data_IF_965161808908
#
_entry.id   IF_965161808908
#
_cell.length_a   1.000
_cell.length_b   1.000
_cell.length_c   1.000
_cell.angle_alpha   90.00
_cell.angle_beta   90.00
_cell.angle_gamma   90.00
#
_symmetry.space_group_name_H-M   'P 1'
#
loop_
_entity.id
_entity.type
_entity.pdbx_description
1 polymer ?
#
# COMPACT_ATOMS: atom_id res chain seq x y z
N UNK A 1 21.10 -10.53 -1.70
CA UNK A 1 20.09 -9.24 -2.40
C UNK A 1 20.45 -8.57 -1.12
N UNK A 2 20.09 -7.38 -0.97
CA UNK A 2 20.06 -5.97 0.14
C UNK A 2 18.39 -5.77 0.75
N UNK A 3 18.28 -5.82 1.72
CA UNK A 3 17.16 -5.73 2.12
C UNK A 3 17.16 -3.79 1.92
N UNK A 4 15.43 -4.04 1.84
CA UNK A 4 15.02 -2.48 2.10
C UNK A 4 13.61 -2.50 3.45
N UNK A 5 13.72 -1.36 3.76
CA UNK A 5 12.42 -0.96 4.87
C UNK A 5 12.27 0.01 4.21
N UNK A 6 10.26 0.06 4.06
CA UNK A 6 9.49 0.93 3.72
C UNK A 6 8.79 1.02 4.79
N UNK A 7 8.37 2.71 4.83
CA UNK A 7 7.18 2.59 6.12
C UNK A 7 5.60 2.91 5.50
N UNK A 8 4.64 1.62 5.90
CA UNK A 8 3.51 1.72 5.75
C UNK A 8 2.97 3.04 6.91
N UNK A 9 2.11 3.75 6.09
CA UNK A 9 1.15 4.47 6.66
C UNK A 9 -0.73 4.40 6.63
N UNK A 10 -1.36 4.09 7.44
CA UNK A 10 -2.67 4.21 7.07
C UNK A 10 -3.52 4.94 7.33
N UNK A 11 -4.51 5.49 7.21
CA UNK A 11 -5.54 6.27 7.25
C UNK A 11 -7.10 5.94 7.44
N UNK A 12 -7.99 6.68 8.64
CA UNK A 12 -9.17 5.89 8.64
C UNK A 12 -9.47 4.48 8.65
N UNK A 13 -10.24 3.96 8.38
CA UNK A 13 -10.58 2.52 8.58
C UNK A 13 -9.47 1.27 8.30
N UNK A 14 -8.71 1.55 7.83
CA UNK A 14 -7.28 1.22 7.33
C UNK A 14 -6.39 0.83 8.29
N UNK A 15 -6.62 2.10 9.31
CA UNK A 15 -5.79 1.84 10.18
C UNK A 15 -6.05 0.64 11.27
N UNK A 16 -7.57 0.15 11.51
CA UNK A 16 -7.68 -0.54 12.06
C UNK A 16 -7.00 -2.26 11.48
N UNK A 17 -6.91 -1.91 10.42
CA UNK A 17 -6.13 -3.14 10.09
C UNK A 17 -4.57 -3.38 9.99
N UNK A 18 -4.00 -2.35 9.21
CA UNK A 18 -2.58 -2.18 8.96
C UNK A 18 -1.82 -1.13 10.15
N UNK A 19 -2.55 -0.92 11.60
CA UNK A 19 -2.06 0.12 12.19
C UNK A 19 -1.59 1.46 11.45
N UNK A 20 -1.21 2.57 12.64
CA UNK A 20 -1.35 4.15 11.99
C UNK A 20 0.27 4.18 11.09
N UNK A 21 1.34 3.06 11.70
CA UNK A 21 2.60 3.38 11.27
C UNK A 21 3.14 1.67 11.04
N UNK A 22 3.44 1.08 10.32
CA UNK A 22 4.20 -0.35 10.03
C UNK A 22 5.23 -0.15 9.31
N UNK A 23 6.34 -0.61 9.85
CA UNK A 23 7.56 -1.11 9.01
C UNK A 23 7.71 -2.29 8.09
N UNK A 24 7.71 -2.29 6.86
CA UNK A 24 7.63 -3.86 6.18
C UNK A 24 9.21 -3.99 5.20
N UNK A 25 9.81 -4.95 6.01
CA UNK A 25 11.16 -5.28 5.21
C UNK A 25 10.63 -6.02 4.05
N UNK A 26 11.40 -5.91 2.59
CA UNK A 26 11.62 -6.72 1.38
C UNK A 26 12.92 -6.15 0.73
N UNK A 27 12.75 -7.46 -0.06
CA UNK A 27 14.00 -7.39 -0.88
C UNK A 27 14.55 -5.94 -1.92
N UNK A 28 15.42 -5.71 -2.10
CA UNK A 28 15.65 -4.78 -3.12
C UNK A 28 15.18 -5.13 -4.27
N UNK A 29 14.80 -4.13 -4.82
CA UNK A 29 13.88 -3.97 -6.66
C UNK A 29 12.70 -4.91 -6.56
N UNK A 30 12.10 -4.96 -5.31
CA UNK A 30 10.60 -5.16 -5.16
C UNK A 30 9.76 -4.16 -5.29
N UNK A 31 8.02 -4.31 -6.04
CA UNK A 31 7.29 -3.48 -6.28
C UNK A 31 6.63 -3.08 -5.08
N UNK A 32 5.41 -1.39 -5.39
CA UNK A 32 4.37 -1.54 -4.40
C UNK A 32 3.74 -2.83 -4.44
N UNK A 33 3.45 -3.37 -6.01
CA UNK A 33 2.48 -4.62 -5.83
C UNK A 33 3.01 -5.92 -4.77
N UNK A 34 4.40 -5.69 -5.09
CA UNK A 34 5.22 -6.92 -3.96
C UNK A 34 4.52 -6.19 -3.03
N UNK A 35 4.92 -5.49 -2.06
CA UNK A 35 4.44 -4.49 -0.75
C UNK A 35 3.09 -5.52 -0.25
N UNK A 36 2.12 -5.19 -1.08
CA UNK A 36 0.93 -5.22 -1.26
C UNK A 36 1.00 -6.75 -0.76
N UNK A 37 0.57 -7.83 -1.69
CA UNK A 37 0.94 -8.95 -1.25
C UNK A 37 1.26 -9.33 0.20
N UNK A 38 2.78 -8.94 -0.05
CA UNK A 38 3.04 -8.86 2.13
C UNK A 38 2.25 -8.51 2.68
N UNK A 39 1.69 -7.22 2.79
CA UNK A 39 0.30 -6.96 3.05
C UNK A 39 -0.55 -7.79 3.41
N UNK A 40 -0.87 -8.17 2.27
CA UNK A 40 -2.57 -9.26 2.49
C UNK A 40 -2.18 -10.40 2.87
N UNK A 41 -0.83 -10.77 3.01
CA UNK A 41 -0.66 -12.42 3.85
C UNK A 41 -0.49 -11.99 4.99
N UNK A 42 -0.70 -11.00 5.64
CA UNK A 42 -0.44 -10.66 6.94
C UNK A 42 -1.73 -9.92 7.95
N UNK A 43 -2.75 -9.55 7.00
CA UNK A 43 -3.79 -9.38 7.09
C UNK A 43 -4.58 -9.73 6.27
N UNK A 44 -6.46 -10.63 6.68
CA UNK A 44 -7.31 -11.43 6.46
C UNK A 44 -8.02 -10.18 5.95
N UNK A 45 -9.07 -10.23 4.97
CA UNK A 45 -9.59 -9.09 4.44
C UNK A 45 -8.67 -7.66 3.99
N UNK A 46 -7.85 -7.66 4.01
CA UNK A 46 -7.49 -6.09 3.55
C UNK A 46 -7.31 -6.25 2.08
N UNK A 47 -7.00 -7.30 1.42
CA UNK A 47 -7.22 -7.34 -0.08
C UNK A 47 -8.64 -6.87 -0.64
N UNK A 48 -9.46 -6.88 -0.60
CA UNK A 48 -10.53 -6.70 -0.50
C UNK A 48 -11.34 -5.34 -0.08
N UNK A 49 -10.47 -4.87 0.81
CA UNK A 49 -10.71 -3.20 1.22
C UNK A 49 -9.52 -2.35 0.17
N UNK A 50 -8.27 -2.55 0.12
CA UNK A 50 -8.14 -2.01 -0.77
C UNK A 50 -7.66 -2.30 -2.55
N UNK A 51 -8.25 -2.98 -3.42
CA UNK A 51 -8.76 -4.04 -4.71
C UNK A 51 -9.78 -4.24 -5.11
N UNK A 52 -10.06 -3.92 -6.20
CA UNK A 52 -11.32 -4.07 -6.91
C UNK A 52 -10.94 -5.81 -6.89
N UNK A 53 -12.24 -6.53 -7.99
CA UNK A 53 -12.21 -7.38 -8.24
C UNK A 53 -11.57 -8.12 -9.39
N UNK A 54 -10.90 -6.99 -10.07
CA UNK A 54 -9.90 -6.64 -11.30
C UNK A 54 -8.23 -6.91 -10.35
N UNK A 55 -8.01 -6.53 -9.18
CA UNK A 55 -6.78 -6.66 -8.78
C UNK A 55 -6.73 -5.09 -9.17
N UNK A 56 -7.30 -4.34 -9.17
CA UNK A 56 -6.86 -2.72 -8.58
C UNK A 56 -6.87 -2.19 -8.04
N UNK A 57 -6.26 -0.62 -7.71
CA UNK A 57 -6.90 -0.45 -6.28
C UNK A 57 -8.29 0.49 -6.47
N UNK A 58 -9.38 0.34 -5.89
CA UNK A 58 -10.50 0.54 -5.31
C UNK A 58 -10.97 1.49 -5.87
N UNK A 59 -12.07 1.77 -6.15
CA UNK A 59 -12.64 3.16 -6.52
C UNK A 59 -12.21 4.20 -4.98
N UNK A 60 -11.68 5.17 -4.96
CA UNK A 60 -11.70 5.86 -4.01
C UNK A 60 -10.55 5.34 -3.34
N UNK A 61 -9.88 4.61 -3.64
CA UNK A 61 -8.81 3.97 -2.32
C UNK A 61 -7.38 4.76 -3.44
N UNK A 62 -6.60 5.67 -2.61
CA UNK A 62 -5.72 6.42 -2.94
C UNK A 62 -3.80 5.45 -2.20
N UNK A 63 -3.28 5.08 -3.54
CA UNK A 63 -1.93 4.89 -2.70
C UNK A 63 -1.12 6.14 -2.78
N UNK A 64 -0.44 6.67 -1.66
CA UNK A 64 0.75 7.55 -2.33
C UNK A 64 1.75 7.13 -1.68
N UNK A 65 2.81 7.08 -2.71
CA UNK A 65 4.33 6.84 -2.67
C UNK A 65 4.85 7.95 -2.61
N UNK A 66 5.55 8.18 -1.86
CA UNK A 66 6.66 9.19 -1.36
C UNK A 66 5.75 10.63 -2.09
N UNK A 67 4.36 11.11 -1.47
CA UNK A 67 3.76 12.22 -2.34
C UNK A 67 3.63 12.20 -3.78
N UNK A 68 3.18 11.21 -4.14
CA UNK A 68 2.74 10.39 -5.86
C UNK A 68 2.17 9.72 -5.37
N UNK A 69 0.58 9.86 -6.26
CA UNK A 69 -0.44 8.88 -6.36
C UNK A 69 0.33 7.92 -7.15
N UNK A 70 0.20 6.33 -6.55
CA UNK A 70 0.33 5.38 -7.38
C UNK A 70 -0.55 4.60 -7.56
N UNK A 71 -1.53 4.64 -7.27
CA UNK A 71 -2.64 3.97 -7.46
C UNK A 71 -3.77 4.82 -8.17
N UNK A 72 -3.93 5.94 -8.63
CA UNK A 72 -4.34 6.54 -9.58
C UNK A 72 -3.98 5.94 -11.28
N UNK A 73 -2.67 6.26 -11.30
CA UNK A 73 -1.82 5.25 -12.64
C UNK A 73 -1.99 3.89 -12.96
N UNK A 74 -2.82 2.81 -12.16
CA UNK A 74 -3.03 1.90 -12.33
C UNK A 74 -1.59 1.08 -12.03
N UNK A 75 -0.29 1.76 -11.56
CA UNK A 75 0.76 1.34 -11.68
C UNK A 75 1.28 0.77 -10.24
N UNK A 76 1.36 -0.13 -10.11
CA UNK A 76 1.60 -1.08 -8.93
C UNK A 76 3.27 -1.52 -9.30
N UNK A 77 3.75 -1.33 -10.43
CA UNK A 77 4.84 -1.91 -11.08
C UNK A 77 6.65 -1.32 -10.50
N UNK A 78 5.97 0.16 -9.67
CA UNK A 78 6.99 1.29 -9.48
C UNK A 78 8.07 0.20 -8.14
N UNK A 79 9.30 -0.02 -8.67
CA UNK A 79 10.60 -0.21 -7.06
C UNK A 79 10.43 0.81 -6.28
N UNK A 80 10.42 0.25 -5.51
CA UNK A 80 10.56 0.25 -3.85
C UNK A 80 12.14 0.43 -4.05
N UNK A 81 12.32 1.60 -2.76
CA UNK A 81 13.41 1.49 -2.35
C UNK A 81 13.68 1.64 -0.92
N UNK A 82 14.25 2.34 -0.55
CA UNK A 82 15.08 1.60 0.88
C UNK A 82 14.17 3.26 1.32
N UNK A 83 14.02 3.22 2.62
CA UNK A 83 13.50 4.29 3.05
C UNK A 83 11.76 5.12 2.62
N UNK A 84 11.59 4.28 2.03
CA UNK A 84 10.03 4.98 0.84
C UNK A 84 9.27 4.91 1.85
N UNK A 85 7.96 6.12 1.75
CA UNK A 85 6.83 5.71 2.59
C UNK A 85 5.88 5.75 1.32
N UNK A 86 4.90 5.04 2.27
CA UNK A 86 4.10 4.68 1.18
C UNK A 86 2.19 4.57 2.16
N UNK A 87 1.89 5.34 1.72
CA UNK A 87 0.11 5.65 2.53
C UNK A 87 -0.87 5.33 1.89
N UNK A 88 -1.63 4.85 2.34
CA UNK A 88 -3.00 4.03 2.14
C UNK A 88 -4.18 5.27 2.86
N UNK A 89 -4.89 5.69 1.65
CA UNK A 89 -6.31 6.28 2.23
C UNK A 89 -7.22 5.65 1.77
N UNK A 90 -8.26 5.84 2.50
CA UNK A 90 -9.75 4.85 2.07
C UNK A 90 -10.56 5.58 0.85
N UNK A 91 -11.29 5.62 0.44
CA UNK A 91 -12.70 6.09 0.18
C UNK A 91 -12.84 7.73 0.91
N UNK A 92 -12.55 8.57 -0.04
CA UNK A 92 -13.23 9.62 0.85
C UNK A 92 -14.77 9.95 0.70
N UNK A 93 -15.01 9.10 1.29
CA UNK A 93 -17.00 10.12 1.94
C UNK A 93 -17.07 11.05 2.16
N UNK A 94 -16.93 11.63 1.04
CA UNK A 94 -17.45 13.16 1.96
C UNK A 94 -18.41 13.19 2.64
N UNK A 95 -18.13 14.41 3.96
CA UNK A 95 -18.95 14.47 5.02
C UNK A 95 -20.03 15.42 4.48
#
# INVERSE_FOLDING_TARGET
MADITVEVRAFADFRSVLGARTKVVLSEGQTVKDLLEVLFERHDGLREKILDSEGRPGEGVDIILNGRNVGYTKDLTVKLRDGDQIFFFPPLSGG
#
